data_IF_076650355383
#
_entry.id   IF_076650355383
#
_cell.length_a   1.000
_cell.length_b   1.000
_cell.length_c   1.000
_cell.angle_alpha   90.00
_cell.angle_beta   90.00
_cell.angle_gamma   90.00
#
_symmetry.space_group_name_H-M   'P 1'
#
loop_
_entity.id
_entity.type
_entity.pdbx_description
1 polymer ?
#
# COMPACT_ATOMS: atom_id res chain seq x y z
N UNK A 1 -22.13 -2.17 8.20
CA UNK A 1 -22.93 -1.03 8.32
C UNK A 1 -23.27 -0.13 7.54
N UNK A 2 -24.50 0.08 7.30
CA UNK A 2 -24.99 0.28 5.83
C UNK A 2 -25.48 1.80 6.53
N UNK A 3 -25.18 2.70 5.44
CA UNK A 3 -25.40 4.30 5.68
C UNK A 3 -27.06 4.35 5.41
N UNK A 4 -27.92 3.44 5.36
CA UNK A 4 -29.32 3.84 5.69
C UNK A 4 -29.83 4.18 6.74
N UNK A 5 -29.06 3.29 7.72
CA UNK A 5 -28.97 3.44 9.31
C UNK A 5 -28.51 4.80 9.80
N UNK A 6 -28.21 5.77 9.37
CA UNK A 6 -27.85 7.23 9.84
C UNK A 6 -29.15 7.75 9.85
N UNK A 7 -29.59 8.77 10.78
CA UNK A 7 -30.45 9.47 10.88
C UNK A 7 -29.95 10.97 10.14
N UNK A 8 -30.47 10.92 8.80
CA UNK A 8 -29.97 12.31 7.61
C UNK A 8 -30.82 12.67 6.75
N UNK A 9 -30.38 14.10 6.67
CA UNK A 9 -31.17 14.56 6.15
C UNK A 9 -31.25 13.97 4.28
N UNK A 10 -32.80 14.08 3.80
CA UNK A 10 -32.73 13.55 2.90
C UNK A 10 -31.78 13.99 1.44
N UNK A 11 -31.73 15.34 1.58
CA UNK A 11 -30.13 15.78 0.56
C UNK A 11 -29.34 15.32 1.02
N UNK A 12 -28.62 14.93 2.03
CA UNK A 12 -27.26 15.21 2.59
C UNK A 12 -27.47 13.22 1.89
N UNK A 13 -28.45 12.10 2.29
CA UNK A 13 -28.53 10.78 1.93
C UNK A 13 -28.05 10.70 0.52
N UNK A 14 -28.99 11.65 -0.23
CA UNK A 14 -28.97 11.45 -1.89
C UNK A 14 -27.40 11.69 -2.25
N UNK A 15 -26.93 12.53 -1.94
CA UNK A 15 -25.51 13.37 -2.17
C UNK A 15 -24.25 12.25 -2.12
N UNK A 16 -24.18 11.37 -0.85
CA UNK A 16 -23.69 10.48 -0.44
C UNK A 16 -23.64 8.87 -1.43
N UNK A 17 -24.81 8.76 -1.65
CA UNK A 17 -25.36 7.75 -2.39
C UNK A 17 -24.95 8.17 -3.92
N UNK A 18 -24.75 9.54 -4.38
CA UNK A 18 -24.31 10.40 -5.43
C UNK A 18 -22.75 9.94 -5.63
N UNK A 19 -22.01 9.96 -4.13
CA UNK A 19 -20.97 10.04 -4.39
C UNK A 19 -20.48 8.39 -4.36
N UNK A 20 -21.12 7.88 -4.39
CA UNK A 20 -21.15 6.24 -4.24
C UNK A 20 -20.42 5.62 -2.78
N UNK A 21 -20.52 6.44 -1.88
CA UNK A 21 -19.89 5.92 -0.23
C UNK A 21 -21.00 4.53 -0.26
N UNK A 22 -20.64 3.52 0.64
CA UNK A 22 -21.37 2.74 0.57
C UNK A 22 -21.31 1.95 2.34
N UNK A 23 -20.47 3.08 2.79
CA UNK A 23 -20.76 2.28 4.13
C UNK A 23 -20.21 3.54 5.32
N UNK A 24 -20.39 3.64 6.51
CA UNK A 24 -20.15 4.94 7.29
C UNK A 24 -18.74 4.67 7.84
N UNK A 25 -18.14 3.65 7.76
CA UNK A 25 -16.60 3.41 7.92
C UNK A 25 -16.20 3.91 6.74
N UNK A 26 -16.71 4.01 5.38
CA UNK A 26 -16.36 4.92 4.12
C UNK A 26 -16.25 6.09 4.28
N UNK A 27 -17.23 6.67 4.97
CA UNK A 27 -17.65 8.28 4.82
C UNK A 27 -16.37 8.60 5.96
N UNK A 28 -15.68 7.86 7.17
CA UNK A 28 -14.96 8.70 8.19
C UNK A 28 -13.20 8.51 7.28
N UNK A 29 -13.03 7.60 6.64
CA UNK A 29 -11.76 7.79 5.95
C UNK A 29 -11.69 8.10 4.53
N UNK A 30 -12.40 9.55 4.52
CA UNK A 30 -12.61 10.12 3.66
C UNK A 30 -11.83 11.80 4.28
N UNK A 31 -10.91 12.62 4.21
CA UNK A 31 -11.30 14.20 5.04
C UNK A 31 -12.01 15.43 4.54
N UNK A 32 -12.99 15.78 5.41
CA UNK A 32 -13.73 16.88 5.28
C UNK A 32 -13.67 17.44 3.82
N UNK A 33 -12.44 18.18 3.05
CA UNK A 33 -12.32 18.72 1.91
C UNK A 33 -12.51 17.48 0.85
N UNK A 34 -12.17 16.35 1.11
CA UNK A 34 -12.50 15.26 -0.02
C UNK A 34 -14.14 14.95 0.25
N UNK A 35 -14.81 14.86 0.99
CA UNK A 35 -16.15 14.46 1.19
C UNK A 35 -16.88 15.78 0.18
N UNK A 36 -16.32 16.84 0.54
CA UNK A 36 -17.09 18.21 -0.28
C UNK A 36 -17.04 18.02 -1.57
N UNK A 37 -15.47 17.64 -2.37
CA UNK A 37 -15.55 17.45 -3.48
C UNK A 37 -16.24 16.11 -3.97
N UNK A 38 -16.52 15.10 -3.54
CA UNK A 38 -17.08 13.83 -3.57
C UNK A 38 -18.55 14.37 -3.81
N UNK A 39 -19.83 14.66 -2.81
CA UNK A 39 -20.33 14.70 -2.62
C UNK A 39 -21.23 15.82 -3.11
N UNK A 40 -20.61 16.95 -3.09
CA UNK A 40 -21.11 18.45 -3.97
C UNK A 40 -21.49 19.23 -2.63
N UNK A 41 -21.66 18.42 -0.95
CA UNK A 41 -22.11 19.08 -0.32
C UNK A 41 -21.25 20.35 0.29
N UNK A 42 -22.21 21.55 1.30
CA UNK A 42 -21.24 22.72 1.72
C UNK A 42 -20.93 22.02 2.77
N UNK A 43 -19.72 22.95 3.66
CA UNK A 43 -18.57 22.98 4.57
C UNK A 43 -19.52 22.19 5.64
N UNK A 44 -20.72 22.69 6.17
CA UNK A 44 -21.48 22.60 7.30
C UNK A 44 -22.62 21.00 7.49
N UNK A 45 -23.02 20.58 6.32
CA UNK A 45 -23.29 19.49 5.95
C UNK A 45 -22.22 17.89 6.04
N UNK A 46 -21.17 18.48 5.58
CA UNK A 46 -20.09 17.20 5.67
C UNK A 46 -20.09 17.20 7.37
N UNK A 47 -19.11 18.71 8.15
CA UNK A 47 -19.08 18.52 9.60
C UNK A 47 -20.55 17.36 10.16
N UNK A 48 -21.58 17.79 9.73
CA UNK A 48 -22.88 17.25 10.61
C UNK A 48 -22.82 15.77 9.88
N UNK A 49 -22.64 15.29 8.85
CA UNK A 49 -22.49 13.47 8.47
C UNK A 49 -21.65 12.99 9.10
N UNK A 50 -20.37 14.15 9.20
CA UNK A 50 -18.70 13.20 10.13
C UNK A 50 -19.55 12.91 11.03
N UNK A 51 -19.64 14.09 11.95
CA UNK A 51 -20.47 13.95 13.19
C UNK A 51 -21.18 12.56 13.45
N UNK A 52 -22.32 12.71 12.70
CA UNK A 52 -23.52 11.53 12.99
C UNK A 52 -22.68 10.22 12.53
N UNK A 53 -22.00 10.24 11.34
CA UNK A 53 -21.23 8.83 11.30
C UNK A 53 -20.06 8.16 12.15
N UNK A 54 -19.57 9.50 12.76
CA UNK A 54 -18.90 9.22 13.55
C UNK A 54 -19.56 8.93 15.71
N UNK A 55 -20.51 9.63 15.86
CA UNK A 55 -21.22 9.25 16.49
C UNK A 55 -22.11 7.56 16.38
N UNK A 56 -22.43 7.19 15.40
CA UNK A 56 -23.26 5.57 14.81
C UNK A 56 -21.73 4.82 15.30
N UNK A 57 -20.71 4.78 14.68
CA UNK A 57 -20.08 4.22 14.85
C UNK A 57 -18.76 3.99 16.03
N UNK A 58 -19.19 4.97 17.19
CA UNK A 58 -18.82 5.00 18.47
C UNK A 58 -20.24 3.79 19.03
N UNK A 59 -19.65 2.69 18.61
CA UNK A 59 -20.03 1.28 19.88
C UNK A 59 -19.31 1.40 20.89
N UNK A 60 -19.60 2.62 21.90
CA UNK A 60 -19.24 2.94 22.98
C UNK A 60 -18.15 1.85 23.63
N UNK A 61 -16.98 1.46 23.77
CA UNK A 61 -16.42 0.88 24.77
C UNK A 61 -14.81 1.68 24.30
N UNK A 62 -14.60 2.45 25.69
CA UNK A 62 -13.06 2.90 25.65
C UNK A 62 -12.50 2.03 26.81
N UNK A 63 -11.86 1.43 25.54
CA UNK A 63 -11.40 -0.62 26.17
C UNK A 63 -9.73 0.03 26.93
N UNK A 64 -9.55 -0.88 28.07
CA UNK A 64 -8.52 -0.41 28.40
C UNK A 64 -7.22 -1.44 27.96
N UNK A 65 -6.02 -1.09 27.66
CA UNK A 65 -4.90 -1.77 27.14
C UNK A 65 -5.25 -3.15 27.55
N UNK A 66 -5.91 -3.44 28.54
CA UNK A 66 -5.82 -4.93 28.98
C UNK A 66 -6.83 -5.98 28.04
N UNK A 67 -7.87 -5.12 27.99
CA UNK A 67 -9.19 -5.64 27.32
C UNK A 67 -8.71 -5.46 25.53
N UNK A 68 -8.36 -4.69 25.14
CA UNK A 68 -7.52 -4.96 23.85
C UNK A 68 -6.54 -6.23 23.80
N UNK A 69 -5.85 -6.07 24.72
CA UNK A 69 -4.59 -7.54 24.57
C UNK A 69 -5.64 -8.97 25.08
N UNK A 70 -6.50 -8.91 25.42
CA UNK A 70 -7.46 -10.22 25.73
C UNK A 70 -8.21 -10.26 24.49
N UNK A 71 -8.24 -9.39 24.10
CA UNK A 71 -9.72 -9.53 22.96
C UNK A 71 -9.03 -9.76 21.57
N UNK A 72 -7.64 -9.47 21.58
CA UNK A 72 -6.52 -10.58 20.30
C UNK A 72 -6.39 -12.10 20.16
N UNK A 73 -6.76 -12.81 21.10
CA UNK A 73 -7.27 -14.34 21.41
C UNK A 73 -8.20 -14.73 20.65
N UNK A 74 -9.02 -13.72 19.70
CA UNK A 74 -10.43 -14.41 19.00
C UNK A 74 -9.84 -14.87 17.62
N UNK A 75 -8.56 -15.25 17.18
CA UNK A 75 -7.98 -15.28 15.78
C UNK A 75 -6.59 -15.17 15.54
N UNK A 76 -5.76 -16.36 15.38
CA UNK A 76 -4.36 -16.33 15.60
C UNK A 76 -3.49 -15.53 14.76
N UNK A 77 -2.93 -14.59 15.65
CA UNK A 77 -1.73 -13.64 14.37
C UNK A 77 -1.72 -14.07 12.85
N UNK A 78 -0.98 -15.63 12.97
CA UNK A 78 -1.15 -15.70 12.12
C UNK A 78 -1.87 -15.92 10.64
N UNK A 79 -3.25 -16.01 11.13
CA UNK A 79 -3.79 -16.18 10.23
C UNK A 79 -4.57 -14.78 9.30
N UNK A 80 -3.75 -13.06 10.16
CA UNK A 80 -3.63 -12.19 9.69
C UNK A 80 -2.72 -11.57 9.18
N UNK A 81 -1.69 -12.42 8.93
CA UNK A 81 0.00 -12.58 8.05
C UNK A 81 -0.63 -12.82 6.91
N UNK A 82 0.80 -12.10 6.12
CA UNK A 82 0.93 -13.23 5.05
C UNK A 82 2.69 -13.17 5.30
N UNK A 83 3.42 -14.56 5.08
CA UNK A 83 4.39 -15.32 5.63
C UNK A 83 5.47 -14.42 4.33
N UNK A 84 6.79 -14.29 4.48
CA UNK A 84 8.05 -14.09 4.16
C UNK A 84 8.59 -15.35 3.00
N UNK A 85 8.09 -16.37 3.18
CA UNK A 85 8.31 -17.46 3.21
C UNK A 85 10.14 -17.75 3.85
N UNK A 86 10.37 -17.04 4.47
CA UNK A 86 11.87 -17.34 5.41
C UNK A 86 11.02 -17.32 7.10
N UNK A 87 11.66 -18.23 7.48
CA UNK A 87 11.44 -18.55 9.46
C UNK A 87 11.84 -17.20 9.86
N UNK A 88 13.00 -16.94 9.67
CA UNK A 88 13.57 -16.11 10.46
C UNK A 88 13.39 -14.82 10.36
N UNK A 89 13.04 -14.23 9.30
CA UNK A 89 12.38 -13.05 8.76
C UNK A 89 11.09 -13.01 8.94
N UNK A 90 10.02 -14.00 9.33
CA UNK A 90 8.33 -14.13 10.27
C UNK A 90 8.53 -14.12 11.33
N UNK A 91 9.77 -14.33 12.13
CA UNK A 91 9.66 -14.35 13.48
C UNK A 91 10.35 -13.18 13.87
N UNK A 92 11.23 -12.02 12.99
CA UNK A 92 11.70 -10.56 13.54
C UNK A 92 10.47 -10.18 13.23
N UNK A 93 9.28 -10.21 12.40
CA UNK A 93 8.12 -9.48 11.71
C UNK A 93 7.16 -9.97 12.66
N UNK A 94 7.24 -10.59 13.33
CA UNK A 94 5.76 -11.37 14.48
C UNK A 94 5.40 -12.17 13.63
N UNK A 95 5.19 -12.95 12.76
CA UNK A 95 4.34 -13.88 11.67
C UNK A 95 4.71 -13.38 9.94
N UNK A 96 5.24 -12.21 9.73
CA UNK A 96 5.07 -11.62 8.53
C UNK A 96 4.09 -10.97 8.51
N UNK A 97 3.51 -10.12 6.93
CA UNK A 97 3.29 -8.67 6.72
C UNK A 97 2.03 -8.76 7.17
N UNK A 98 2.06 -7.46 8.12
CA UNK A 98 -0.05 -7.50 8.16
C UNK A 98 -0.92 -7.58 7.31
N UNK A 99 -2.20 -8.01 7.26
CA UNK A 99 -2.90 -7.99 5.77
C UNK A 99 -3.42 -6.34 5.86
N UNK A 100 -3.71 -5.65 6.96
CA UNK A 100 -4.18 -4.05 6.72
C UNK A 100 -3.12 -3.44 7.52
N UNK A 101 -2.52 -2.76 6.08
CA UNK A 101 -1.50 -1.83 6.32
C UNK A 101 -0.70 -1.45 5.14
N UNK A 102 0.12 -0.67 5.29
CA UNK A 102 1.06 -0.20 4.08
C UNK A 102 2.36 -0.74 4.84
N UNK A 103 3.06 -1.71 4.20
CA UNK A 103 4.61 -1.88 4.83
C UNK A 103 5.58 -1.30 3.64
N UNK A 104 6.56 -0.66 3.95
CA UNK A 104 7.50 0.23 3.55
C UNK A 104 9.15 -0.74 3.30
N UNK A 105 9.18 -1.24 2.03
CA UNK A 105 10.72 -2.28 2.41
C UNK A 105 11.66 -1.30 1.62
N UNK A 106 12.62 -0.23 2.11
CA UNK A 106 13.36 0.85 2.20
C UNK A 106 14.74 0.21 1.84
N UNK A 107 15.72 0.39 1.07
CA UNK A 107 16.68 0.05 1.37
C UNK A 107 18.15 0.58 -0.37
N UNK A 108 19.32 0.35 -0.01
CA UNK A 108 20.01 0.62 -1.36
C UNK A 108 19.81 0.13 -2.14
N UNK A 109 20.43 0.48 -3.77
CA UNK A 109 20.58 -0.57 -4.74
C UNK A 109 20.70 -1.67 -4.66
N UNK A 110 20.53 -2.87 -5.18
CA UNK A 110 20.48 -4.11 -5.06
C UNK A 110 20.81 -5.10 -3.68
N UNK A 111 20.27 -4.44 -2.68
CA UNK A 111 20.10 -4.64 -1.22
C UNK A 111 18.71 -5.96 -0.91
N UNK A 112 18.36 -6.89 -2.31
CA UNK A 112 17.14 -7.56 -2.37
C UNK A 112 15.86 -7.45 -2.31
N UNK A 113 15.12 -5.89 -2.38
CA UNK A 113 13.76 -5.54 -2.21
C UNK A 113 13.33 -6.16 -3.23
N UNK A 114 13.45 -6.22 -4.39
CA UNK A 114 12.70 -6.79 -5.47
C UNK A 114 12.84 -8.54 -5.32
N UNK A 115 13.77 -8.71 -4.58
CA UNK A 115 13.93 -9.95 -4.90
C UNK A 115 12.75 -10.75 -3.41
N UNK A 116 12.48 -10.41 -2.73
CA UNK A 116 11.61 -9.92 -1.50
C UNK A 116 10.40 -10.25 -1.94
N UNK A 117 10.10 -9.38 -2.87
CA UNK A 117 8.71 -8.54 -3.21
C UNK A 117 7.99 -9.91 -4.11
N UNK A 118 9.06 -10.47 -5.15
CA UNK A 118 8.38 -11.76 -5.91
C UNK A 118 8.71 -13.17 -4.98
N UNK A 119 9.28 -12.84 -4.17
CA UNK A 119 9.19 -14.44 -3.28
C UNK A 119 7.41 -14.20 -2.22
N UNK A 120 7.12 -12.85 -2.00
CA UNK A 120 5.90 -12.55 -1.85
C UNK A 120 4.82 -12.40 -3.02
N UNK A 121 5.52 -12.73 -3.96
CA UNK A 121 4.25 -12.86 -5.02
C UNK A 121 4.14 -14.36 -5.34
N UNK A 122 4.75 -15.45 -4.82
CA UNK A 122 4.45 -16.79 -4.79
C UNK A 122 4.20 -17.15 -3.66
N UNK A 123 4.46 -15.96 -2.26
CA UNK A 123 3.95 -17.13 -1.18
C UNK A 123 2.65 -16.28 -0.92
N UNK A 124 2.15 -15.30 -1.15
CA UNK A 124 0.82 -15.32 -1.23
C UNK A 124 -0.33 -16.24 -2.43
N UNK A 125 0.52 -17.13 -2.99
CA UNK A 125 -0.35 -17.93 -3.64
C UNK A 125 -0.52 -19.21 -2.82
N UNK A 126 0.11 -19.61 -1.78
CA UNK A 126 0.00 -20.75 -1.40
C UNK A 126 -0.99 -21.09 0.02
N UNK A 127 -1.47 -21.89 0.21
CA UNK A 127 -2.90 -22.39 1.42
C UNK A 127 -2.02 -21.36 2.66
N UNK A 128 -3.11 -21.01 3.16
CA UNK A 128 -3.14 -20.40 4.80
C UNK A 128 -2.18 -20.93 6.07
N UNK A 129 -2.29 -22.34 5.89
CA UNK A 129 -1.62 -23.02 6.66
C UNK A 129 0.28 -23.45 6.25
N UNK A 130 0.38 -22.69 5.38
CA UNK A 130 1.76 -22.33 4.56
C UNK A 130 1.87 -21.02 4.44
N UNK A 131 1.29 -20.20 5.69
CA UNK A 131 1.52 -18.70 4.89
C UNK A 131 1.55 -18.07 4.23
N UNK A 132 0.12 -18.44 3.10
CA UNK A 132 -0.10 -17.48 2.21
C UNK A 132 -1.49 -17.15 2.24
N UNK A 133 -2.33 -16.68 1.25
CA UNK A 133 -3.52 -16.17 0.99
C UNK A 133 -4.50 -16.73 -0.01
N UNK A 134 -3.87 -17.84 -0.66
CA UNK A 134 -4.77 -18.65 -1.51
C UNK A 134 -4.80 -17.89 -2.64
N UNK A 135 -4.35 -16.59 -3.63
CA UNK A 135 -4.81 -15.94 -4.12
C UNK A 135 -3.97 -15.23 -4.69
N UNK A 136 -3.88 -14.13 -5.78
CA UNK A 136 -2.57 -13.84 -6.56
C UNK A 136 -2.11 -12.24 -6.23
N UNK A 137 -0.89 -12.16 -6.63
CA UNK A 137 -0.55 -10.40 -6.88
C UNK A 137 -0.39 -9.76 -7.75
N UNK A 138 -0.78 -8.53 -7.22
CA UNK A 138 -0.59 -7.50 -8.47
C UNK A 138 0.93 -6.69 -8.02
N UNK A 139 1.25 -6.34 -9.48
CA UNK A 139 3.02 -5.56 -9.21
C UNK A 139 2.97 -5.08 -10.11
N UNK A 140 2.90 -3.98 -9.84
CA UNK A 140 3.04 -2.48 -10.02
C UNK A 140 4.31 -2.24 -10.67
N UNK A 141 4.64 -2.31 -11.56
CA UNK A 141 6.36 -1.62 -12.10
C UNK A 141 6.38 0.29 -12.31
N UNK A 142 7.22 0.57 -11.99
CA UNK A 142 6.98 2.22 -12.30
C UNK A 142 8.12 2.76 -12.65
N UNK A 143 9.40 2.06 -12.69
CA UNK A 143 10.98 2.62 -13.59
C UNK A 143 11.25 0.92 -14.41
N UNK A 144 11.31 0.17 -14.11
CA UNK A 144 11.93 -1.08 -15.21
C UNK A 144 10.98 -2.10 -15.20
N UNK A 145 11.10 -3.03 -16.64
CA UNK A 145 10.26 -4.08 -16.93
C UNK A 145 10.24 -4.95 -15.95
N UNK A 146 8.88 -5.47 -15.66
CA UNK A 146 8.73 -6.85 -14.61
C UNK A 146 10.21 -7.49 -14.61
N UNK A 147 11.09 -8.30 -13.84
CA UNK A 147 11.62 -9.21 -13.75
C UNK A 147 11.29 -10.68 -13.86
N UNK A 148 10.76 -10.82 -14.94
CA UNK A 148 10.17 -11.79 -15.26
C UNK A 148 10.92 -13.13 -15.31
N UNK A 149 11.73 -13.55 -16.19
CA UNK A 149 13.39 -14.06 -16.09
C UNK A 149 13.52 -14.68 -14.47
N UNK A 150 13.73 -13.62 -13.95
CA UNK A 150 14.60 -14.01 -12.31
C UNK A 150 13.21 -14.54 -11.39
N UNK A 151 12.01 -14.19 -12.00
CA UNK A 151 10.55 -14.78 -11.26
C UNK A 151 10.47 -16.43 -11.70
N UNK A 152 10.82 -16.84 -13.01
CA UNK A 152 10.82 -18.24 -13.34
C UNK A 152 11.82 -18.58 -12.73
N UNK A 153 12.75 -18.07 -12.68
CA UNK A 153 13.82 -18.85 -11.65
C UNK A 153 13.52 -19.00 -10.05
N UNK A 154 12.68 -18.35 -9.73
CA UNK A 154 12.26 -18.05 -8.61
C UNK A 154 10.97 -19.43 -8.46
N UNK A 155 10.48 -19.29 -9.61
CA UNK A 155 9.42 -20.59 -9.41
C UNK A 155 9.87 -21.91 -9.55
N UNK A 156 11.37 -22.19 -10.46
CA UNK A 156 11.75 -23.66 -10.65
C UNK A 156 11.91 -24.45 -9.05
N UNK A 157 12.81 -23.15 -8.50
CA UNK A 157 13.28 -23.54 -7.14
C UNK A 157 12.44 -23.63 -6.15
N UNK A 158 10.67 -23.06 -6.15
CA UNK A 158 10.40 -23.49 -5.08
C UNK A 158 9.99 -24.54 -4.05
N UNK A 159 9.98 -25.72 -5.03
CA UNK A 159 10.27 -27.23 -4.19
C UNK A 159 11.36 -27.09 -2.94
N UNK A 160 12.72 -26.41 -3.45
CA UNK A 160 13.82 -26.37 -2.65
C UNK A 160 13.94 -25.14 -1.55
N UNK A 161 13.53 -23.90 -1.85
CA UNK A 161 12.81 -22.93 -1.26
C UNK A 161 11.93 -23.06 -0.24
N UNK A 162 11.05 -23.66 -0.07
CA UNK A 162 9.61 -23.76 0.74
C UNK A 162 9.52 -25.36 1.01
N UNK A 163 10.99 -25.96 2.04
CA UNK A 163 10.63 -27.21 2.54
C UNK A 163 9.84 -27.34 3.51
N UNK A 164 9.51 -26.25 4.40
CA UNK A 164 8.20 -26.63 5.25
C UNK A 164 6.82 -26.62 4.30
N UNK A 165 6.39 -26.60 2.93
CA UNK A 165 5.53 -27.31 2.32
C UNK A 165 5.69 -28.67 1.26
N UNK A 166 4.98 -29.38 1.40
CA UNK A 166 5.08 -30.90 0.42
C UNK A 166 4.66 -30.48 -0.94
N UNK A 167 5.83 -31.08 -1.37
CA UNK A 167 6.20 -31.16 -2.86
C UNK A 167 4.90 -31.18 -4.02
N UNK A 168 3.76 -31.98 -3.52
CA UNK A 168 2.37 -31.97 -4.23
C UNK A 168 1.74 -30.46 -4.20
N UNK A 169 1.30 -29.91 -3.27
CA UNK A 169 1.18 -28.51 -3.08
C UNK A 169 1.82 -27.50 -3.73
N UNK A 170 3.34 -27.53 -4.39
CA UNK A 170 3.88 -26.69 -4.58
C UNK A 170 3.31 -27.13 -5.94
N UNK A 171 3.49 -28.50 -6.59
CA UNK A 171 3.22 -28.41 -8.25
C UNK A 171 2.02 -28.27 -8.94
N UNK A 172 0.71 -28.38 -7.47
CA UNK A 172 -0.41 -27.99 -7.93
C UNK A 172 -0.66 -26.36 -8.36
N UNK A 173 -0.03 -25.77 -7.55
CA UNK A 173 0.24 -23.84 -7.90
C UNK A 173 0.82 -23.74 -9.56
N UNK A 174 0.16 -22.93 -9.91
CA UNK A 174 0.30 -22.73 -11.14
C UNK A 174 0.82 -21.22 -10.97
N UNK A 175 1.63 -20.90 -10.13
CA UNK A 175 2.30 -19.53 -10.07
C UNK A 175 1.89 -18.48 -10.80
N UNK A 176 2.53 -18.91 -12.34
CA UNK A 176 2.65 -17.27 -13.12
C UNK A 176 1.50 -17.04 -13.36
N UNK A 177 -0.01 -17.84 -13.36
CA UNK A 177 -1.15 -17.26 -13.48
C UNK A 177 -1.88 -16.22 -12.86
N UNK A 178 -1.02 -16.29 -11.61
CA UNK A 178 -1.73 -15.42 -10.49
C UNK A 178 -0.58 -14.12 -9.86
N UNK A 179 -0.09 -13.64 -10.83
CA UNK A 179 0.87 -12.65 -10.77
C UNK A 179 0.13 -11.25 -12.09
N UNK A 180 -0.18 -10.79 -11.42
CA UNK A 180 -0.72 -9.40 -12.77
C UNK A 180 0.25 -8.55 -12.37
N UNK A 181 0.86 -8.25 -13.93
CA UNK A 181 1.86 -7.05 -13.93
C UNK A 181 0.69 -6.11 -14.24
N UNK A 182 1.33 -4.64 -13.98
CA UNK A 182 0.79 -3.36 -14.48
C UNK A 182 1.87 -2.69 -14.29
N UNK A 183 1.88 -1.53 -15.80
CA UNK A 183 3.35 -0.79 -15.64
C UNK A 183 2.63 0.90 -15.62
N UNK A 184 3.14 1.40 -14.58
CA UNK A 184 2.61 2.97 -14.02
C UNK A 184 3.95 3.58 -13.90
N UNK A 185 4.34 4.86 -15.56
CA UNK A 185 5.53 5.23 -15.60
C UNK A 185 5.45 6.78 -14.72
N UNK A 186 4.59 7.03 -14.74
CA UNK A 186 3.56 8.41 -13.97
C UNK A 186 2.96 8.30 -13.04
N UNK A 187 2.83 9.87 -12.28
CA UNK A 187 1.70 9.62 -11.00
C UNK A 187 0.59 8.96 -11.39
N UNK A 188 -0.20 9.91 -12.36
CA UNK A 188 -1.92 9.85 -13.03
C UNK A 188 -1.97 7.96 -13.43
N UNK A 189 -1.08 7.34 -13.94
CA UNK A 189 -1.29 6.13 -14.70
C UNK A 189 -1.29 5.18 -13.21
N UNK A 190 -0.15 5.60 -12.25
CA UNK A 190 -0.03 4.64 -10.80
C UNK A 190 -1.39 5.40 -9.68
N UNK A 191 -1.64 6.69 -10.32
CA UNK A 191 -3.26 6.84 -9.15
C UNK A 191 -4.12 5.85 -10.04
N UNK A 192 -4.35 6.16 -11.24
CA UNK A 192 -5.79 4.86 -11.97
C UNK A 192 -5.57 3.76 -11.81
N UNK A 193 -4.42 3.22 -11.86
CA UNK A 193 -3.72 1.97 -11.31
C UNK A 193 -4.61 1.18 -10.02
N UNK A 194 -4.13 1.95 -9.08
CA UNK A 194 -4.22 1.78 -7.55
C UNK A 194 -6.29 1.98 -7.31
N UNK A 195 -6.90 3.11 -8.21
CA UNK A 195 -8.02 3.38 -7.60
C UNK A 195 -9.18 2.61 -8.70
N UNK A 196 -8.65 2.52 -9.80
CA UNK A 196 -9.62 1.58 -10.60
C UNK A 196 -9.25 0.22 -11.26
N UNK A 197 -8.22 -0.24 -11.67
CA UNK A 197 -7.64 -1.26 -11.56
C UNK A 197 -7.52 -2.67 -10.60
N UNK A 198 -6.57 -1.99 -10.08
CA UNK A 198 -6.57 -3.18 -8.34
C UNK A 198 -7.83 -3.66 -7.70
N UNK A 199 -8.67 -2.54 -7.91
CA UNK A 199 -9.83 -2.65 -6.90
C UNK A 199 -10.62 -4.28 -7.75
N UNK A 200 -10.37 -4.01 -9.01
CA UNK A 200 -11.13 -5.09 -9.66
C UNK A 200 -11.18 -6.40 -9.72
N UNK A 201 -9.43 -6.68 -9.73
CA UNK A 201 -8.69 -7.59 -8.99
C UNK A 201 -8.46 -8.40 -7.05
N UNK A 202 -8.78 -7.52 -7.03
CA UNK A 202 -9.28 -7.33 -5.48
C UNK A 202 -10.26 -8.16 -4.93
N UNK A 203 -11.51 -7.29 -6.00
CA UNK A 203 -12.92 -7.37 -5.17
C UNK A 203 -13.35 -8.63 -5.92
N UNK A 204 -12.92 -9.27 -6.83
CA UNK A 204 -13.28 -10.67 -7.71
C UNK A 204 -12.31 -11.71 -6.67
N UNK A 205 -11.36 -11.44 -5.81
CA UNK A 205 -10.83 -12.68 -4.76
C UNK A 205 -9.22 -13.12 -5.82
N UNK A 206 -9.31 -12.35 -7.06
CA UNK A 206 -7.84 -12.55 -7.85
C UNK A 206 -6.51 -12.60 -7.27
N UNK A 207 -6.78 -11.43 -6.54
CA UNK A 207 -5.39 -11.42 -5.64
C UNK A 207 -5.80 -10.57 -4.37
N UNK A 208 -4.76 -11.18 -3.60
CA UNK A 208 -4.47 -10.79 -2.24
C UNK A 208 -3.13 -9.68 -1.73
N UNK A 209 -2.47 -9.66 -2.78
CA UNK A 209 -1.03 -8.62 -2.06
C UNK A 209 -0.98 -7.89 -3.44
N UNK A 210 -0.66 -6.55 -3.02
CA UNK A 210 -0.43 -5.58 -4.21
C UNK A 210 1.05 -5.26 -3.90
N UNK A 211 1.82 -5.04 -4.46
CA UNK A 211 3.61 -4.56 -4.51
C UNK A 211 3.59 -3.55 -5.69
N UNK A 212 3.93 -2.45 -4.72
CA UNK A 212 4.69 -1.21 -5.91
C UNK A 212 6.04 -0.88 -5.97
N UNK A 213 6.98 -1.37 -6.95
CA UNK A 213 8.13 -0.97 -7.12
C UNK A 213 8.50 -0.43 -8.24
N UNK A 214 9.33 0.86 -8.26
CA UNK A 214 9.02 1.72 -6.12
C UNK A 214 8.09 2.78 -6.57
N UNK A 215 7.52 3.03 -5.38
CA UNK A 215 6.21 3.59 -4.91
C UNK A 215 7.08 4.74 -5.32
N UNK A 216 8.47 5.42 -5.00
CA UNK A 216 8.90 6.93 -4.82
C UNK A 216 8.98 7.43 -6.44
N UNK A 217 9.07 7.09 -7.52
CA UNK A 217 9.55 7.11 -8.69
C UNK A 217 9.15 7.90 -9.99
N UNK A 218 7.87 7.69 -9.96
CA UNK A 218 7.07 8.82 -10.67
C UNK A 218 7.46 9.76 -10.15
N UNK A 219 7.50 10.14 -8.58
CA UNK A 219 7.49 11.25 -7.74
C UNK A 219 9.02 11.98 -7.97
N UNK A 220 10.15 11.33 -8.67
CA UNK A 220 11.13 12.00 -9.12
C UNK A 220 11.42 13.05 -9.96
N UNK A 221 10.96 12.77 -11.22
CA UNK A 221 11.45 13.49 -11.98
C UNK A 221 10.14 14.19 -12.60
N UNK A 222 8.80 14.68 -11.61
CA UNK A 222 7.60 15.33 -12.41
C UNK A 222 7.93 16.61 -11.39
N UNK A 223 8.50 16.74 -10.96
CA UNK A 223 8.63 18.42 -9.92
C UNK A 223 10.01 18.86 -9.35
N UNK A 224 10.03 20.64 -10.07
CA UNK A 224 10.57 21.15 -9.75
C UNK A 224 10.67 21.92 -7.94
N UNK A 225 11.62 21.93 -7.26
CA UNK A 225 11.67 22.73 -6.22
C UNK A 225 10.41 23.76 -5.78
N UNK A 226 9.89 24.26 -7.00
CA UNK A 226 8.74 24.90 -6.51
C UNK A 226 7.58 24.09 -6.61
N UNK A 227 7.21 22.93 -6.39
CA UNK A 227 6.15 21.83 -6.77
C UNK A 227 5.97 21.24 -6.08
N UNK A 228 7.15 21.41 -4.48
CA UNK A 228 6.79 20.33 -3.64
C UNK A 228 5.43 19.71 -2.89
N UNK A 229 4.77 21.17 -2.13
CA UNK A 229 3.29 21.35 -2.59
C UNK A 229 2.39 20.21 -2.79
N UNK A 230 2.54 20.15 -4.34
CA UNK A 230 1.59 19.29 -5.50
C UNK A 230 2.26 17.90 -5.08
N UNK A 231 2.95 17.62 -5.13
CA UNK A 231 4.48 16.51 -4.95
C UNK A 231 3.49 15.79 -3.74
N UNK A 232 3.53 16.46 -2.40
CA UNK A 232 2.75 16.06 -1.16
C UNK A 232 1.57 15.89 -1.19
N UNK A 233 0.94 16.38 -1.97
CA UNK A 233 -0.57 16.27 -1.77
C UNK A 233 -0.89 14.63 -3.41
N UNK A 234 -0.06 14.93 -3.96
CA UNK A 234 -0.20 13.53 -4.73
C UNK A 234 0.25 11.80 -4.28
N UNK A 235 1.02 12.57 -3.25
CA UNK A 235 1.91 11.36 -2.33
C UNK A 235 0.76 11.14 -1.41
N UNK A 236 0.14 11.98 -0.70
CA UNK A 236 -1.09 11.76 0.34
C UNK A 236 -2.44 11.04 -0.41
N UNK A 237 -2.69 11.46 -1.65
CA UNK A 237 -3.27 11.23 -1.75
C UNK A 237 -3.33 9.46 -2.68
N UNK A 238 -2.46 9.07 -3.21
CA UNK A 238 -1.77 7.92 -3.37
C UNK A 238 -1.67 6.57 -2.01
N UNK A 239 -1.06 7.12 -1.30
CA UNK A 239 -1.06 6.84 0.39
C UNK A 239 -2.54 6.79 0.61
N UNK A 240 -3.40 6.96 0.67
CA UNK A 240 -5.14 7.12 0.86
C UNK A 240 -5.70 6.03 -0.01
N UNK A 241 -5.66 6.05 -1.19
CA UNK A 241 -5.65 5.18 -1.87
C UNK A 241 -4.97 3.77 -1.77
N UNK A 242 -3.80 3.53 -1.34
CA UNK A 242 -3.45 2.19 -0.99
C UNK A 242 -3.91 1.93 0.52
N UNK A 243 -3.47 2.42 1.59
CA UNK A 243 -4.62 2.55 2.88
C UNK A 243 -6.05 2.22 2.00
N UNK A 244 -7.16 2.78 2.17
CA UNK A 244 -8.04 1.68 1.38
C UNK A 244 -8.41 0.86 0.49
N UNK A 245 -7.27 0.41 -0.19
CA UNK A 245 -7.03 -1.03 -0.84
C UNK A 245 -7.12 -2.10 0.42
N UNK A 246 -6.29 -1.75 0.97
CA UNK A 246 -5.70 -2.64 2.30
C UNK A 246 -6.54 -2.99 3.55
N UNK A 247 -7.38 -1.98 3.87
CA UNK A 247 -8.33 -2.13 4.74
C UNK A 247 -9.60 -2.33 4.25
N UNK A 248 -9.62 -2.50 2.91
CA UNK A 248 -11.37 -2.87 2.11
C UNK A 248 -11.03 -4.09 2.05
N UNK A 249 -10.11 -4.84 1.27
CA UNK A 249 -9.21 -5.91 0.79
C UNK A 249 -8.76 -7.04 1.81
N UNK A 250 -8.46 -6.19 3.00
CA UNK A 250 -7.27 -7.16 3.89
C UNK A 250 -6.30 -7.70 3.41
N UNK A 251 -5.58 -6.84 2.40
CA UNK A 251 -4.62 -6.83 1.57
C UNK A 251 -3.60 -6.28 1.65
N UNK A 252 -2.33 -6.82 2.09
CA UNK A 252 -0.98 -6.10 2.47
C UNK A 252 -0.86 -5.03 1.01
N UNK A 253 -0.55 -4.51 1.44
CA UNK A 253 0.48 -3.72 0.79
C UNK A 253 1.92 -4.05 0.84
N UNK A 254 2.95 -3.92 -0.11
CA UNK A 254 4.01 -3.38 0.31
C UNK A 254 4.62 -2.31 -1.27
N UNK A 255 5.10 -1.66 -0.52
CA UNK A 255 5.89 -0.44 -1.57
C UNK A 255 7.42 -0.78 -0.94
N UNK A 256 8.23 -0.74 -2.57
CA UNK A 256 9.50 -0.65 -2.54
C UNK A 256 10.16 0.86 -2.48
N UNK A 257 11.31 1.18 -1.94
CA UNK A 257 11.37 2.76 -1.96
C UNK A 257 13.01 2.35 -1.80
N UNK A 258 13.58 3.43 -2.76
CA UNK A 258 14.94 3.20 -2.72
C UNK A 258 15.64 4.27 -1.95
N UNK A 259 16.43 4.16 -1.46
CA UNK A 259 17.24 5.01 -0.82
C UNK A 259 18.81 5.21 -1.38
N UNK A 260 18.70 6.78 -2.14
CA UNK A 260 19.94 6.95 -2.30
C UNK A 260 20.83 7.71 -1.19
N UNK A 261 22.28 7.71 -2.14
CA UNK A 261 23.01 8.66 -0.66
C UNK A 261 22.59 9.81 -0.37
N UNK A 262 21.84 10.59 0.43
CA UNK A 262 22.03 12.08 0.60
C UNK A 262 23.22 12.33 -0.11
N UNK A 263 23.80 12.67 -1.14
CA UNK A 263 24.83 13.66 -2.00
C UNK A 263 24.76 14.71 -1.15
N UNK A 264 25.31 15.28 -0.27
CA UNK A 264 25.12 16.66 0.35
C UNK A 264 24.78 17.83 -0.77
N UNK A 265 23.58 18.66 -0.45
CA UNK A 265 23.88 19.88 -0.40
C UNK A 265 24.62 20.25 -0.21
N UNK A 266 25.85 20.73 -1.24
CA UNK A 266 26.80 21.47 -1.50
C UNK A 266 26.26 22.55 -1.39
N UNK A 267 26.02 23.41 -0.14
CA UNK A 267 25.96 24.78 -0.02
C UNK A 267 26.66 25.62 -0.74
N UNK A 268 26.67 25.56 -2.25
CA UNK A 268 27.45 26.61 -2.78
C UNK A 268 26.97 27.86 -2.38
N UNK A 269 28.13 28.04 -1.20
CA UNK A 269 28.93 29.41 -0.91
C UNK A 269 29.70 30.00 -1.85
N UNK A 270 29.23 31.19 -2.51
CA UNK A 270 29.37 31.25 -3.68
C UNK A 270 30.77 31.84 -3.31
N UNK A 271 31.69 32.03 -3.99
CA UNK A 271 33.52 32.55 -4.55
C UNK A 271 33.22 33.71 -4.82
N UNK A 272 32.40 34.43 -4.60
CA UNK A 272 32.35 36.08 -5.50
C UNK A 272 33.92 36.71 -4.26
N UNK A 273 35.37 36.58 -5.47
CA UNK A 273 35.94 37.93 -5.51
C UNK A 273 36.80 38.38 -4.67
N UNK A 274 38.32 37.98 -4.67
CA UNK A 274 39.02 39.05 -4.25
C UNK A 274 40.69 38.80 -5.14
N UNK A 275 40.39 39.19 -6.30
CA UNK A 275 41.35 39.86 -7.53
C UNK A 275 41.94 40.96 -6.29
N UNK A 276 43.74 40.50 -6.01
CA UNK A 276 44.45 41.50 -5.66
C UNK A 276 45.82 41.70 -4.94
N UNK A 277 47.07 41.46 -6.09
CA UNK A 277 48.14 41.88 -5.31
C UNK A 277 49.61 40.60 -5.87
N UNK A 278 49.64 40.80 -6.70
CA UNK A 278 50.90 41.63 -7.39
C UNK A 278 52.44 40.89 -6.44
N UNK A 279 53.32 40.59 -7.20
CA UNK A 279 54.88 40.66 -6.77
C UNK A 279 55.80 39.50 -6.32
N UNK A 280 56.75 39.50 -7.10
CA UNK A 280 58.03 38.80 -7.19
C UNK A 280 58.28 37.09 -6.60
N UNK A 281 58.71 36.30 -7.31
CA UNK A 281 59.79 36.65 -7.52
C UNK A 281 60.14 35.57 -8.82
#
# INVERSE_FOLDING_TARGET
MDLDQLDLNPRITAAIKKGRLKSVKEVLCYSGPDLQRLTSLPTHDVHYLLKVASRHLQGGRVLTALQLFQQREGFPEQHRRLSLGCPVLDQFLGGGLPLEGITDLAGRSSAGKTQLALQLCLTVQFPRQYGGLEAGAVYICTEDVFPSKRLWQLIEHQQQLRTDVPGEVVQKIKFSNHIFVEHAADVDALLECVRRRVPILLSRGMARLVVVDSVAAPFRCEYDAQALATRAKRLQSLGAALRGLSSTFRSPVLCINQVGRLSGCALSLGEAGLAGREGSS
#
